data_IF_937254086991
#
_entry.id   IF_937254086991
#
_cell.length_a   1.000
_cell.length_b   1.000
_cell.length_c   1.000
_cell.angle_alpha   90.00
_cell.angle_beta   90.00
_cell.angle_gamma   90.00
#
_symmetry.space_group_name_H-M   'P 1'
#
loop_
_entity.id
_entity.type
_entity.pdbx_description
1 polymer ?
#
# COMPACT_ATOMS: atom_id res chain seq x y z
N UNK A 1 -18.07 6.05 9.02
CA UNK A 1 -17.03 7.50 9.16
C UNK A 1 -16.10 6.55 9.10
N UNK A 2 -15.13 7.36 8.39
CA UNK A 2 -13.87 6.72 7.66
C UNK A 2 -12.66 6.30 9.14
N UNK A 3 -12.75 5.22 9.57
CA UNK A 3 -11.31 5.41 10.57
C UNK A 3 -10.33 5.58 10.07
N UNK A 4 -9.15 5.95 10.22
CA UNK A 4 -8.23 6.47 9.56
C UNK A 4 -7.17 6.33 10.11
N UNK A 5 -7.17 5.35 11.44
CA UNK A 5 -6.15 5.40 12.72
C UNK A 5 -6.24 6.61 13.23
N UNK A 6 -6.19 8.18 12.76
CA UNK A 6 -5.78 9.09 13.12
C UNK A 6 -6.78 9.53 14.57
N UNK A 7 -7.17 9.02 15.24
CA UNK A 7 -8.23 9.35 16.60
C UNK A 7 -7.74 10.03 17.54
N UNK A 8 -6.05 9.40 17.48
CA UNK A 8 -5.49 11.00 18.55
C UNK A 8 -4.83 12.11 18.23
N UNK A 9 -5.07 12.17 17.11
CA UNK A 9 -4.66 13.52 16.40
C UNK A 9 -5.59 14.73 17.26
N UNK A 10 -4.97 15.99 17.82
CA UNK A 10 -5.77 16.98 18.10
C UNK A 10 -5.90 17.82 16.79
N UNK A 11 -7.51 18.53 16.91
CA UNK A 11 -8.02 19.75 15.67
C UNK A 11 -7.09 20.80 15.72
N UNK A 12 -6.20 21.23 15.10
CA UNK A 12 -5.51 22.22 15.14
C UNK A 12 -4.17 21.96 15.12
N UNK A 13 -3.80 20.63 15.31
CA UNK A 13 -2.65 20.38 15.40
C UNK A 13 -1.64 20.83 13.86
N UNK A 14 -0.41 21.51 14.86
CA UNK A 14 0.67 21.93 13.32
C UNK A 14 0.85 20.65 13.03
N UNK A 15 0.50 20.80 11.47
CA UNK A 15 1.69 19.70 10.69
C UNK A 15 2.69 19.13 10.22
N UNK A 16 3.33 20.26 11.46
CA UNK A 16 5.12 19.97 10.97
C UNK A 16 5.25 19.37 12.46
N UNK A 17 4.48 18.47 13.29
CA UNK A 17 4.26 17.47 13.92
C UNK A 17 4.11 16.12 13.71
N UNK A 18 3.53 15.77 12.50
CA UNK A 18 3.55 14.80 12.64
C UNK A 18 4.08 14.07 11.00
N UNK A 19 4.44 12.63 11.73
CA UNK A 19 5.08 12.06 11.01
C UNK A 19 4.98 12.04 9.61
N UNK A 20 5.62 11.28 8.74
CA UNK A 20 5.22 11.29 7.47
C UNK A 20 4.20 10.01 6.88
N UNK A 21 3.99 9.00 7.51
CA UNK A 21 2.96 7.94 7.95
C UNK A 21 1.38 8.76 8.43
N UNK A 22 1.56 9.99 9.27
CA UNK A 22 0.38 10.47 9.40
C UNK A 22 -0.16 11.61 8.91
N UNK A 23 0.83 12.36 8.05
CA UNK A 23 0.26 13.31 6.96
C UNK A 23 0.06 12.32 6.10
N UNK A 24 0.83 11.05 5.48
CA UNK A 24 -0.28 10.44 4.04
C UNK A 24 -1.58 9.87 4.54
N UNK A 25 -1.68 9.25 5.70
CA UNK A 25 -3.00 8.56 6.08
C UNK A 25 -3.92 9.98 6.55
N UNK A 26 -3.64 11.21 6.67
CA UNK A 26 -4.06 12.47 6.62
C UNK A 26 -4.63 12.82 5.34
N UNK A 27 -3.81 12.79 4.35
CA UNK A 27 -4.01 13.02 2.63
C UNK A 27 -4.98 12.01 2.37
N UNK A 28 -4.54 10.97 2.44
CA UNK A 28 -5.74 9.96 2.04
C UNK A 28 -7.38 10.26 3.12
N UNK A 29 -7.36 10.29 3.90
CA UNK A 29 -8.71 10.78 5.10
C UNK A 29 -9.45 11.69 4.28
N UNK A 30 -8.71 12.97 3.75
CA UNK A 30 -9.48 14.41 3.29
C UNK A 30 -9.93 13.96 1.59
N UNK A 31 -9.23 13.38 0.91
CA UNK A 31 -9.65 12.66 -0.34
C UNK A 31 -11.23 11.60 -0.28
N UNK A 32 -10.97 10.40 1.10
CA UNK A 32 -11.80 9.75 1.55
C UNK A 32 -13.32 10.63 1.39
N UNK A 33 -13.23 11.75 2.28
CA UNK A 33 -13.89 12.24 2.88
C UNK A 33 -14.89 13.45 1.78
N UNK A 34 -14.24 13.37 0.63
CA UNK A 34 -14.38 14.38 -0.77
C UNK A 34 -15.41 13.24 -1.47
N UNK A 35 -16.38 13.52 -1.22
CA UNK A 35 -17.58 12.60 -1.96
C UNK A 35 -18.46 13.30 -3.04
N UNK A 36 -18.01 14.75 -3.09
CA UNK A 36 -18.29 15.33 -3.80
C UNK A 36 -17.67 15.72 -5.25
N UNK A 37 -16.56 15.05 -5.47
CA UNK A 37 -15.62 15.05 -6.71
C UNK A 37 -15.60 13.41 -6.91
N UNK A 38 -16.38 12.59 -6.43
CA UNK A 38 -16.16 10.88 -6.75
C UNK A 38 -15.98 10.56 -8.51
N UNK A 39 -15.27 11.76 -9.14
CA UNK A 39 -14.57 11.15 -10.09
C UNK A 39 -13.79 9.54 -10.53
N UNK A 40 -15.28 8.68 -10.62
CA UNK A 40 -14.95 7.22 -10.51
C UNK A 40 -13.72 7.32 -11.58
N UNK A 41 -12.67 6.65 -11.35
CA UNK A 41 -11.83 6.05 -12.04
C UNK A 41 -10.24 6.96 -11.88
N UNK A 42 -9.97 7.31 -10.58
CA UNK A 42 -8.82 7.71 -10.23
C UNK A 42 -7.80 6.97 -10.21
N UNK A 43 -6.74 7.27 -10.33
CA UNK A 43 -5.31 6.54 -9.91
C UNK A 43 -4.42 6.91 -8.88
N UNK A 44 -4.46 6.39 -7.69
CA UNK A 44 -3.79 6.57 -6.79
C UNK A 44 -2.05 5.73 -6.65
N UNK A 45 -1.35 6.62 -6.64
CA UNK A 45 0.06 6.22 -6.65
C UNK A 45 1.00 6.39 -5.16
N UNK A 46 1.34 5.35 -4.51
CA UNK A 46 1.77 5.25 -2.91
C UNK A 46 3.17 4.51 -2.91
N UNK A 47 3.87 5.32 -2.19
CA UNK A 47 5.22 5.01 -1.95
C UNK A 47 5.60 4.52 -0.68
N UNK A 48 5.81 3.56 -0.57
CA UNK A 48 6.06 2.89 0.76
C UNK A 48 5.09 3.38 2.02
N UNK A 49 3.62 3.40 1.34
CA UNK A 49 2.49 3.69 2.68
C UNK A 49 2.73 3.13 4.00
N UNK A 50 3.42 2.14 4.32
CA UNK A 50 3.91 1.19 5.33
C UNK A 50 4.65 2.04 6.43
N UNK A 51 5.26 2.35 5.34
CA UNK A 51 6.75 3.11 6.11
C UNK A 51 6.49 3.97 7.64
N UNK A 52 6.98 3.73 8.74
CA UNK A 52 6.59 4.30 9.82
C UNK A 52 5.69 3.74 10.59
N UNK A 53 4.67 2.92 10.08
CA UNK A 53 3.78 2.44 10.57
C UNK A 53 3.68 1.11 11.94
N UNK A 54 3.12 1.34 12.94
CA UNK A 54 3.37 -0.08 13.60
C UNK A 54 2.47 -1.26 13.02
N UNK A 55 2.89 -2.60 13.12
CA UNK A 55 2.17 -3.42 12.72
C UNK A 55 0.51 -3.50 12.67
N UNK A 56 0.39 -3.57 13.54
CA UNK A 56 -1.18 -3.53 14.05
C UNK A 56 -1.84 -2.47 13.65
N UNK A 57 -1.37 -1.41 12.71
CA UNK A 57 -2.17 -0.18 11.84
C UNK A 57 -2.08 -0.72 10.58
N UNK A 58 -1.46 -1.73 10.01
CA UNK A 58 -1.29 -2.16 8.88
C UNK A 58 -2.16 -2.98 8.23
N UNK A 59 -3.15 -3.15 9.32
CA UNK A 59 -4.84 -3.67 8.69
C UNK A 59 -5.13 -2.60 8.75
N UNK A 60 -5.61 -1.49 8.78
CA UNK A 60 -6.38 0.12 9.15
C UNK A 60 -5.81 0.34 8.35
N UNK A 61 -4.30 0.62 7.21
CA UNK A 61 -4.07 0.85 5.65
C UNK A 61 -5.10 0.11 5.07
N UNK A 62 -4.27 -1.45 4.83
CA UNK A 62 -4.94 -2.15 4.13
C UNK A 62 -6.66 -1.86 4.08
N UNK A 63 -7.46 -1.52 4.86
CA UNK A 63 -8.85 -1.31 4.39
C UNK A 63 -9.06 0.00 3.80
N UNK A 64 -8.22 0.38 4.18
CA UNK A 64 -8.06 1.72 3.47
C UNK A 64 -8.22 1.89 2.07
N UNK A 65 -6.96 1.20 1.66
CA UNK A 65 -6.50 0.83 0.23
C UNK A 65 -7.94 0.08 -0.32
N UNK A 66 -8.37 -1.09 0.35
CA UNK A 66 -9.52 -1.74 0.29
C UNK A 66 -10.69 -0.86 -0.37
N UNK A 67 -11.15 0.47 0.69
CA UNK A 67 -12.35 1.26 -0.07
C UNK A 67 -11.95 1.60 -0.96
N UNK A 68 -10.63 2.16 -1.34
CA UNK A 68 -9.95 3.12 -2.32
C UNK A 68 -10.83 2.18 -3.58
N UNK A 69 -10.63 1.19 -4.29
CA UNK A 69 -10.74 -0.02 -5.15
C UNK A 69 -11.93 -0.05 -4.98
N UNK A 70 -12.93 -0.21 -3.89
CA UNK A 70 -14.15 -0.50 -4.00
C UNK A 70 -14.55 0.76 -4.14
N UNK A 71 -14.76 1.92 -4.28
CA UNK A 71 -14.92 3.04 -4.66
C UNK A 71 -14.68 3.27 -6.10
N UNK A 72 -13.97 2.61 -6.74
CA UNK A 72 -13.69 2.48 -8.56
C UNK A 72 -13.08 3.27 -8.71
N UNK A 73 -11.40 3.17 -7.75
CA UNK A 73 -10.06 3.59 -8.73
C UNK A 73 -9.20 2.78 -8.36
N UNK A 74 -8.50 3.10 -8.96
CA UNK A 74 -6.67 2.26 -9.26
C UNK A 74 -6.02 2.60 -7.70
N UNK A 75 -5.20 1.58 -7.48
CA UNK A 75 -4.38 1.75 -6.23
C UNK A 75 -2.82 1.15 -6.63
N UNK A 76 -1.99 1.66 -6.80
CA UNK A 76 -0.61 1.21 -7.18
C UNK A 76 0.44 1.75 -6.29
N UNK A 77 1.03 0.92 -5.50
CA UNK A 77 1.91 0.83 -4.35
C UNK A 77 2.92 0.45 -4.59
N UNK A 78 3.94 0.60 -4.08
CA UNK A 78 5.16 0.78 -3.91
C UNK A 78 5.67 0.00 -2.65
N UNK A 79 5.79 -1.29 -2.30
CA UNK A 79 6.36 -1.63 -1.34
C UNK A 79 7.15 -2.91 -0.67
N UNK A 80 7.52 -3.12 0.02
CA UNK A 80 8.89 -4.16 0.41
C UNK A 80 7.55 -4.99 1.56
N UNK A 81 6.89 -4.43 2.36
CA UNK A 81 5.91 -5.32 3.53
C UNK A 81 4.95 -6.32 3.10
N UNK A 82 5.61 -7.79 3.44
CA UNK A 82 4.64 -8.82 3.01
C UNK A 82 2.91 -9.09 3.18
N UNK A 83 2.65 -8.73 3.98
CA UNK A 83 1.12 -8.15 4.05
C UNK A 83 0.52 -7.76 3.23
N UNK A 84 0.92 -6.47 2.57
CA UNK A 84 0.18 -5.52 1.48
C UNK A 84 1.29 -6.32 0.01
N UNK A 85 1.98 -7.64 0.19
CA UNK A 85 1.74 -7.86 -1.21
C UNK A 85 0.86 -9.40 -0.92
N UNK A 86 0.74 -9.66 -0.15
CA UNK A 86 -0.60 -10.98 0.14
C UNK A 86 -1.83 -10.29 -0.30
N UNK A 87 -1.98 -9.28 0.12
CA UNK A 87 -3.59 -8.71 -0.09
C UNK A 87 -3.50 -7.82 -1.37
N UNK A 88 -2.27 -7.56 -2.85
CA UNK A 88 -2.59 -7.50 -3.78
C UNK A 88 -3.28 -7.85 -4.73
N UNK A 89 -4.33 -7.88 -5.26
CA UNK A 89 -4.86 -8.31 -6.41
C UNK A 89 -3.64 -8.72 -7.48
N UNK A 90 -2.68 -7.73 -8.07
CA UNK A 90 -1.60 -7.44 -8.80
C UNK A 90 -0.70 -7.17 -8.16
N UNK A 91 0.89 -8.23 -8.85
CA UNK A 91 1.99 -7.83 -8.19
C UNK A 91 3.14 -7.77 -9.72
N UNK A 92 3.67 -6.77 -9.76
CA UNK A 92 4.70 -6.28 -10.48
C UNK A 92 6.46 -6.31 -9.76
N UNK A 93 7.07 -7.44 -10.00
CA UNK A 93 8.16 -7.99 -9.04
C UNK A 93 9.65 -7.42 -9.72
N UNK A 94 10.06 -6.31 -9.61
CA UNK A 94 11.60 -5.77 -9.92
C UNK A 94 13.03 -6.59 -9.12
N UNK A 95 13.53 -6.83 -10.33
CA UNK A 95 14.77 -7.26 -9.77
C UNK A 95 16.03 -7.63 -11.49
N UNK A 96 16.50 -8.67 -11.27
CA UNK A 96 16.70 -9.53 -9.54
C UNK A 96 17.85 -9.16 -8.83
N UNK A 97 18.48 -8.00 -9.29
CA UNK A 97 19.30 -7.24 -7.86
C UNK A 97 18.44 -5.83 -8.15
N UNK A 98 19.54 -4.59 -7.44
CA UNK A 98 19.65 -3.42 -7.59
C UNK A 98 20.20 -2.31 -8.30
N UNK A 99 20.15 -1.08 -8.99
CA UNK A 99 20.91 -0.44 -9.92
C UNK A 99 21.41 -1.52 -10.83
N UNK A 100 22.31 -0.92 -11.01
CA UNK A 100 23.20 -2.22 -12.69
C UNK A 100 22.62 -3.70 -12.52
N UNK A 101 22.16 -4.04 -12.07
CA UNK A 101 21.83 -5.33 -11.70
C UNK A 101 20.44 -5.80 -11.20
N UNK A 102 19.37 -4.45 -11.23
CA UNK A 102 18.46 -4.54 -11.49
C UNK A 102 17.53 -3.43 -12.64
N UNK A 103 16.15 -3.22 -12.31
CA UNK A 103 15.68 -2.58 -13.51
C UNK A 103 14.80 -3.48 -14.71
N UNK A 104 14.66 -4.96 -14.20
CA UNK A 104 13.83 -5.90 -15.17
C UNK A 104 12.20 -6.38 -14.20
N UNK A 105 11.60 -6.11 -14.98
CA UNK A 105 9.97 -6.78 -14.33
C UNK A 105 10.27 -8.63 -14.49
N UNK A 106 10.83 -9.34 -13.26
CA UNK A 106 11.08 -10.56 -12.98
C UNK A 106 10.14 -11.66 -12.74
N UNK A 107 9.09 -10.54 -12.57
CA UNK A 107 7.46 -11.62 -12.57
C UNK A 107 6.17 -10.79 -12.58
N UNK A 108 5.59 -10.77 -13.03
CA UNK A 108 4.05 -10.06 -13.35
C UNK A 108 2.82 -10.77 -13.12
N UNK A 109 1.64 -10.97 -12.12
CA UNK A 109 0.43 -11.55 -12.20
C UNK A 109 0.18 -11.49 -10.56
N UNK A 110 -0.64 -12.71 -10.09
CA UNK A 110 -1.14 -12.56 -8.83
C UNK A 110 -0.44 -12.73 -7.78
N UNK A 111 -0.36 -12.48 -6.33
CA UNK A 111 0.25 -13.37 -5.33
C UNK A 111 0.20 -14.51 -5.26
N UNK A 112 -0.74 -15.35 -5.30
CA UNK A 112 -1.11 -16.96 -5.45
C UNK A 112 0.10 -17.44 -6.84
N UNK A 113 0.26 -16.19 -8.22
CA UNK A 113 0.90 -17.12 -9.29
C UNK A 113 2.68 -16.71 -8.93
N UNK A 114 2.68 -15.70 -8.04
CA UNK A 114 4.13 -15.76 -7.72
C UNK A 114 4.66 -16.77 -6.52
N UNK A 115 3.99 -16.79 -5.85
CA UNK A 115 3.98 -18.05 -4.76
C UNK A 115 4.57 -19.14 -5.58
N UNK A 116 3.67 -19.68 -6.01
CA UNK A 116 3.21 -21.32 -6.80
C UNK A 116 4.54 -21.35 -7.92
N UNK A 117 4.88 -20.37 -8.36
CA UNK A 117 5.86 -20.20 -9.72
C UNK A 117 7.26 -19.16 -9.73
N UNK A 118 6.95 -18.34 -9.26
CA UNK A 118 8.63 -17.06 -9.54
C UNK A 118 9.93 -18.10 -8.35
N UNK A 119 10.59 -18.21 -9.31
CA UNK A 119 12.29 -17.92 -8.35
C UNK A 119 12.78 -16.39 -8.47
N UNK A 120 11.73 -15.80 -7.25
CA UNK A 120 12.58 -14.45 -7.10
C UNK A 120 12.72 -14.15 -5.95
N UNK A 121 13.54 -13.04 -5.23
CA UNK A 121 13.71 -12.94 -3.35
C UNK A 121 12.30 -12.44 -3.17
N UNK A 122 11.53 -11.59 -3.80
CA UNK A 122 9.98 -11.48 -3.19
C UNK A 122 9.11 -12.68 -3.05
N UNK A 123 9.25 -13.41 -4.04
CA UNK A 123 8.74 -14.95 -3.91
C UNK A 123 9.13 -15.77 -2.73
N UNK A 124 10.35 -15.73 -2.38
CA UNK A 124 11.01 -16.82 -0.76
C UNK A 124 10.78 -16.06 0.01
N UNK A 125 10.34 -14.73 0.03
CA UNK A 125 9.79 -13.98 1.45
C UNK A 125 8.52 -14.27 1.70
N UNK A 126 7.64 -13.89 0.50
CA UNK A 126 6.41 -14.28 0.57
C UNK A 126 5.86 -15.44 0.75
N UNK A 127 6.22 -16.60 0.39
CA UNK A 127 6.42 -17.77 0.82
C UNK A 127 6.03 -18.01 2.13
N UNK A 128 7.48 -17.27 2.46
CA UNK A 128 7.77 -17.48 4.10
C UNK A 128 6.43 -16.99 5.04
N UNK A 129 5.77 -15.72 4.58
CA UNK A 129 5.10 -15.13 5.08
C UNK A 129 4.06 -16.00 5.29
N UNK A 130 3.43 -16.29 4.42
CA UNK A 130 1.75 -17.44 4.12
C UNK A 130 1.84 -18.86 4.74
N UNK A 131 3.32 -18.83 5.29
CA UNK A 131 2.90 -20.36 6.09
C UNK A 131 3.03 -20.58 7.35
#
# INVERSE_FOLDING_TARGET
MCDVGLGYLSLGQPLTTLSGGERQRLMLAVRMADKGMVDKGMVYVLDEPTTGLHPADVDRLLALLDRLVDDGNTVIVIEHHQAVMAHADWIIDLGPGAGRDGGRVVFTGTPAELVASADTLTARHLREYLR
#
